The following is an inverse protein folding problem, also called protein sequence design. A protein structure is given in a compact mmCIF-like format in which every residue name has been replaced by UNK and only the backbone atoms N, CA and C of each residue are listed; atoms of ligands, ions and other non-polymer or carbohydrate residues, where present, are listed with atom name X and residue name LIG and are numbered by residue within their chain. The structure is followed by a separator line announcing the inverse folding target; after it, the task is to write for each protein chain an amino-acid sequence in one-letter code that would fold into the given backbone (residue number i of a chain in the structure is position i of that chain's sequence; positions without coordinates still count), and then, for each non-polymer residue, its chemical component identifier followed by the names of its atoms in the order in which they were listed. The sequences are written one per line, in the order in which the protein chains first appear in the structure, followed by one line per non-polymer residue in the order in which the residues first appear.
data_IF_194599686122
#
_entry.id   IF_194599686122
#
_cell.length_a   1.000
_cell.length_b   1.000
_cell.length_c   1.000
_cell.angle_alpha   90.00
_cell.angle_beta   90.00
_cell.angle_gamma   90.00
#
_symmetry.space_group_name_H-M   'P 1'
#
loop_
_entity.id
_entity.type
_entity.pdbx_description
1 polymer ?
#
# COMPACT_ATOMS: atom_id res chain seq x y z
N UNK A 1 10.12 -7.41 -2.64
CA UNK A 1 10.19 -6.21 -1.37
C UNK A 1 11.21 -5.18 -1.74
N UNK A 2 11.26 -4.39 -1.73
CA UNK A 2 12.26 -3.18 -2.12
C UNK A 2 12.81 -2.54 -0.75
N UNK A 3 14.19 -2.32 -1.04
CA UNK A 3 14.96 -1.68 0.33
C UNK A 3 15.55 -0.61 -0.28
N UNK A 4 15.17 0.78 0.02
CA UNK A 4 16.04 2.37 -0.09
C UNK A 4 16.32 2.99 0.73
N UNK A 5 17.13 3.34 1.22
CA UNK A 5 18.03 3.61 1.92
C UNK A 5 17.52 3.57 3.74
N UNK A 6 18.11 2.10 4.00
CA UNK A 6 16.68 1.76 4.91
C UNK A 6 15.24 1.26 4.77
N UNK A 7 14.60 2.26 3.72
CA UNK A 7 13.09 2.37 4.05
C UNK A 7 12.52 0.68 3.07
N UNK A 8 11.70 0.01 3.74
CA UNK A 8 11.31 -0.98 2.86
C UNK A 8 9.74 -0.56 2.66
N UNK A 9 9.62 -1.22 1.19
CA UNK A 9 8.43 -1.11 0.65
C UNK A 9 7.90 -2.79 -0.27
N UNK A 10 6.76 -2.65 0.12
CA UNK A 10 5.99 -3.85 -0.47
C UNK A 10 5.56 -3.08 -1.87
N UNK A 11 5.79 -4.00 -2.99
CA UNK A 11 5.02 -3.15 -4.42
C UNK A 11 4.30 -4.80 -4.79
N UNK A 12 3.29 -4.37 -5.31
CA UNK A 12 2.21 -5.97 -5.09
C UNK A 12 1.47 -5.83 -6.90
N UNK A 13 2.02 -4.85 -7.56
CA UNK A 13 0.92 -4.61 -8.76
C UNK A 13 -0.33 -4.68 -8.54
N UNK A 14 -0.79 -6.00 -9.20
CA UNK A 14 -2.05 -6.19 -9.48
C UNK A 14 -2.38 -7.44 -8.61
N UNK A 15 -1.34 -7.90 -7.75
CA UNK A 15 -1.59 -9.07 -7.23
C UNK A 15 -3.02 -9.58 -6.47
N UNK A 16 -4.07 -10.72 -6.82
CA UNK A 16 -4.87 -11.31 -6.36
C UNK A 16 -4.69 -12.01 -4.56
N UNK A 17 -5.82 -12.16 -4.11
CA UNK A 17 -6.00 -12.82 -2.83
C UNK A 17 -5.12 -14.08 -2.82
N UNK A 18 -5.06 -14.87 -3.81
CA UNK A 18 -4.29 -15.99 -3.51
C UNK A 18 -2.70 -15.94 -3.68
N UNK A 19 -2.59 -14.85 -4.42
CA UNK A 19 -0.96 -14.45 -4.67
C UNK A 19 -0.67 -13.76 -3.47
N UNK A 20 -1.27 -12.98 -2.33
CA UNK A 20 -1.74 -12.34 -1.10
C UNK A 20 -1.40 -13.59 0.32
N UNK A 21 -1.88 -14.57 -0.21
CA UNK A 21 -2.08 -15.33 0.96
C UNK A 21 -1.11 -16.42 0.60
N UNK A 22 -0.56 -16.81 -0.59
CA UNK A 22 0.89 -17.62 -0.99
C UNK A 22 2.22 -17.03 -0.16
N UNK A 23 1.97 -15.31 -0.31
CA UNK A 23 3.26 -14.71 0.20
C UNK A 23 3.38 -14.63 1.44
N UNK A 24 2.17 -15.10 2.04
CA UNK A 24 2.43 -15.05 3.75
C UNK A 24 2.79 -16.71 4.43
N UNK A 25 1.92 -17.70 3.37
CA UNK A 25 1.88 -19.09 3.92
C UNK A 25 3.78 -19.40 3.57
N UNK A 26 4.31 -18.54 2.35
CA UNK A 26 5.61 -19.39 1.59
C UNK A 26 6.61 -18.50 3.04
N UNK A 27 5.97 -17.84 3.97
CA UNK A 27 6.85 -16.96 5.01
C UNK A 27 7.43 -15.90 3.98
N UNK A 28 7.34 -15.49 2.83
CA UNK A 28 8.02 -14.38 2.79
C UNK A 28 8.27 -13.06 3.80
N UNK A 29 9.25 -12.70 3.70
CA UNK A 29 9.70 -11.04 4.30
C UNK A 29 9.02 -10.15 3.80
N UNK A 30 7.30 -9.62 4.52
CA UNK A 30 6.79 -8.69 3.87
C UNK A 30 6.64 -7.53 4.95
N UNK A 31 7.53 -7.37 5.76
CA UNK A 31 7.48 -6.01 6.62
C UNK A 31 8.05 -4.72 5.94
N UNK A 32 7.72 -3.98 5.93
CA UNK A 32 7.52 -2.66 5.06
C UNK A 32 7.07 -1.41 5.99
N UNK A 33 7.19 -0.15 5.04
CA UNK A 33 7.48 0.90 5.82
C UNK A 33 6.15 1.67 4.95
N UNK A 34 6.06 1.06 3.47
CA UNK A 34 5.12 1.48 2.62
C UNK A 34 4.87 0.29 1.55
N UNK A 35 3.83 0.20 1.78
CA UNK A 35 2.40 -0.27 0.89
C UNK A 35 2.49 0.00 -0.12
N UNK A 36 2.89 0.21 -1.38
CA UNK A 36 2.13 0.07 -2.21
C UNK A 36 0.90 -0.92 -2.79
N UNK A 37 -0.68 -0.52 -2.21
CA UNK A 37 -1.91 -1.78 -2.12
C UNK A 37 -1.92 -2.27 -3.04
N UNK A 38 -2.43 -3.81 -3.63
CA UNK A 38 -2.44 -4.10 -4.57
C UNK A 38 -3.94 -3.46 -5.11
N UNK A 39 -3.75 -4.12 -6.63
CA UNK A 39 -5.09 -4.22 -7.55
C UNK A 39 -5.93 -2.65 -7.40
N UNK A 40 -5.15 -1.34 -7.51
CA UNK A 40 -5.74 -0.03 -7.50
C UNK A 40 -6.46 0.04 -5.89
N UNK A 41 -6.32 -0.76 -4.79
CA UNK A 41 -6.91 -1.06 -3.50
C UNK A 41 -8.48 -1.69 -3.99
N UNK A 42 -8.67 -3.07 -4.81
CA UNK A 42 -9.89 -3.57 -5.11
C UNK A 42 -9.87 -4.37 -3.59
N UNK A 43 -11.38 -4.66 -3.87
CA UNK A 43 -12.47 -5.40 -2.49
C UNK A 43 -11.31 -6.67 -1.89
N UNK A 44 -10.67 -6.95 -2.85
CA UNK A 44 -9.79 -8.53 -3.11
C UNK A 44 -8.43 -8.32 -1.89
N UNK A 45 -8.45 -7.99 -0.81
CA UNK A 45 -7.29 -7.94 -0.02
C UNK A 45 -7.32 -9.24 0.85
N UNK A 46 -6.16 -9.46 1.07
CA UNK A 46 -6.04 -10.58 2.37
C UNK A 46 -5.59 -9.97 3.61
N UNK A 47 -6.47 -10.14 4.80
CA UNK A 47 -6.21 -9.56 5.74
C UNK A 47 -4.86 -9.97 6.35
N UNK A 48 -4.27 -11.15 6.43
CA UNK A 48 -3.30 -11.53 6.89
C UNK A 48 -2.32 -10.78 6.29
N UNK A 49 -1.73 -10.98 5.00
CA UNK A 49 -0.87 -10.44 4.12
C UNK A 49 -0.95 -8.43 4.54
N UNK A 50 -2.30 -7.79 4.78
CA UNK A 50 -2.12 -6.46 5.32
C UNK A 50 -1.10 -6.63 6.81
N UNK A 51 -1.86 -7.26 7.35
CA UNK A 51 -1.37 -6.70 8.51
C UNK A 51 0.03 -7.36 8.82
N UNK A 52 0.91 -8.43 8.31
CA UNK A 52 2.11 -9.21 7.84
C UNK A 52 3.28 -7.96 7.72
N UNK A 53 2.31 -6.79 6.56
CA UNK A 53 3.12 -5.71 6.32
C UNK A 53 3.57 -4.84 7.16
N UNK A 54 3.06 -4.77 8.15
CA UNK A 54 3.17 -3.86 9.08
C UNK A 54 3.32 -2.01 8.44
N UNK A 55 3.16 -2.10 7.25
CA UNK A 55 3.14 -0.96 6.69
C UNK A 55 3.00 0.48 7.57
N UNK A 56 3.29 1.34 8.15
CA UNK A 56 2.49 2.91 8.36
C UNK A 56 1.94 3.85 6.81
N UNK A 57 2.23 3.50 5.71
CA UNK A 57 1.88 4.54 4.65
C UNK A 57 1.51 3.59 3.83
N UNK A 58 0.29 3.53 2.96
CA UNK A 58 -0.71 2.91 1.93
C UNK A 58 -0.97 4.15 1.51
N UNK A 59 -0.26 3.55 0.01
CA UNK A 59 -0.23 3.94 -1.58
C UNK A 59 -1.62 3.50 -2.42
N UNK A 60 -2.27 3.92 -2.29
CA UNK A 60 -3.52 3.69 -3.89
C UNK A 60 -3.48 4.33 -4.97
N UNK A 61 -2.69 3.69 -5.63
CA UNK A 61 -2.95 4.12 -7.13
C UNK A 61 -4.32 3.77 -7.91
N UNK A 62 -4.98 4.69 -8.23
CA UNK A 62 -5.99 4.52 -8.85
C UNK A 62 -7.14 5.56 -9.34
N UNK A 63 -7.57 5.74 -10.55
CA UNK A 63 -7.77 6.47 -11.42
C UNK A 63 -9.01 7.54 -10.69
N UNK A 64 -9.07 8.93 -10.86
CA UNK A 64 -10.36 9.71 -11.18
C UNK A 64 -11.52 9.21 -11.56
N UNK A 65 -12.82 9.30 -10.96
CA UNK A 65 -14.18 8.81 -12.09
C UNK A 65 -13.89 7.08 -11.83
N UNK A 66 -12.89 6.48 -11.30
CA UNK A 66 -12.74 4.79 -11.73
C UNK A 66 -14.47 4.60 -11.54
N UNK A 67 -14.49 3.83 -12.49
CA UNK A 67 -15.96 3.09 -12.31
C UNK A 67 -16.03 1.69 -11.99
N UNK A 68 -14.75 0.90 -11.82
CA UNK A 68 -14.53 -0.16 -11.38
C UNK A 68 -14.96 -0.35 -9.97
N UNK A 69 -15.09 0.45 -8.94
CA UNK A 69 -15.79 0.72 -7.30
C UNK A 69 -13.99 0.62 -6.75
N UNK A 70 -13.34 0.96 -7.45
CA UNK A 70 -12.11 0.96 -6.69
C UNK A 70 -11.47 2.17 -6.78
N UNK A 71 -10.68 2.70 -4.78
CA UNK A 71 -10.69 1.92 -4.14
C UNK A 71 -11.80 1.55 -3.36
N UNK A 72 -12.28 0.11 -2.73
CA UNK A 72 -12.97 -0.29 -2.36
C UNK A 72 -13.55 0.38 -1.02
N UNK A 73 -14.35 0.90 -0.09
CA UNK A 73 -14.56 1.22 1.16
C UNK A 73 -13.62 0.25 1.89
N UNK A 74 -14.05 -0.89 2.34
CA UNK A 74 -13.71 -2.15 3.42
C UNK A 74 -12.17 -2.27 3.36
N UNK A 75 -11.33 -1.84 2.13
CA UNK A 75 -9.88 -1.62 1.92
C UNK A 75 -9.58 -0.93 2.61
N UNK A 76 -10.03 0.82 1.90
CA UNK A 76 -9.52 1.85 3.09
C UNK A 76 -9.85 1.78 4.72
N UNK A 77 -10.78 0.69 4.65
CA UNK A 77 -11.38 1.41 6.02
C UNK A 77 -9.78 0.05 6.89
N UNK A 78 -9.71 -1.22 6.36
CA UNK A 78 -8.47 -1.99 6.66
C UNK A 78 -7.72 -1.32 6.81
N UNK A 79 -7.15 -0.91 6.03
CA UNK A 79 -5.58 -0.24 6.16
C UNK A 79 -5.78 1.15 7.08
N UNK A 80 -7.08 1.71 7.79
CA UNK A 80 -6.79 2.67 8.47
C UNK A 80 -6.94 1.92 9.51
N UNK A 81 -7.59 0.63 9.73
CA UNK A 81 -7.54 0.41 11.25
C UNK A 81 -6.50 -0.85 11.96
N UNK A 82 -5.77 -0.96 10.65
CA UNK A 82 -3.91 -1.16 10.92
C UNK A 82 -3.15 -0.23 11.36
N UNK A 83 -3.50 1.03 11.01
CA UNK A 83 -3.01 2.32 11.27
C UNK A 83 -2.17 2.58 10.21
N UNK A 84 -2.62 2.35 8.74
CA UNK A 84 -1.70 2.96 7.80
C UNK A 84 -2.46 4.47 7.57
N UNK A 85 -1.57 5.44 7.33
CA UNK A 85 -2.15 6.40 6.55
C UNK A 85 -2.28 6.08 4.66
N UNK A 86 -3.29 6.18 4.82
CA UNK A 86 -3.89 6.00 2.79
C UNK A 86 -3.54 7.31 2.61
N UNK A 87 -3.05 7.26 1.60
CA UNK A 87 -3.22 8.44 0.22
C UNK A 87 -3.52 7.53 -1.25
N UNK A 88 -4.10 8.35 -2.05
CA UNK A 88 -5.01 7.62 -3.13
C UNK A 88 -4.47 8.91 -4.31
N UNK A 89 -3.97 8.57 -5.48
CA UNK A 89 -3.74 9.16 -6.53
C UNK A 89 -4.80 9.86 -7.43
N UNK A 90 -6.23 9.44 -6.81
CA UNK A 90 -7.49 10.21 -7.50
C UNK A 90 -7.71 11.43 -6.75
N UNK A 91 -7.44 11.31 -5.35
CA UNK A 91 -7.34 12.95 -4.52
C UNK A 91 -6.36 13.70 -4.27
N UNK A 92 -5.29 12.86 -4.48
CA UNK A 92 -4.00 13.27 -3.85
C UNK A 92 -3.15 14.09 -5.46
N UNK A 93 -3.38 13.25 -6.65
CA UNK A 93 -2.47 13.40 -7.62
C UNK A 93 -1.35 12.79 -7.25
N UNK A 94 -0.31 13.39 -8.03
CA UNK A 94 0.65 12.32 -7.93
C UNK A 94 1.71 12.46 -6.51
N UNK A 95 1.66 11.20 -6.04
CA UNK A 95 2.51 11.01 -4.83
C UNK A 95 3.82 10.64 -4.86
N UNK A 96 4.99 11.39 -4.17
CA UNK A 96 6.44 10.53 -4.31
C UNK A 96 6.51 10.36 -2.72
N UNK A 97 7.29 9.28 -2.44
CA UNK A 97 8.05 9.07 -1.26
C UNK A 97 9.15 9.66 -1.44
N UNK A 98 10.05 10.12 -0.31
CA UNK A 98 10.85 10.59 -0.14
C UNK A 98 11.51 10.24 1.41
N UNK A 99 12.96 10.02 1.07
CA UNK A 99 13.40 9.64 2.25
C UNK A 99 14.65 11.10 2.45
N UNK A 100 14.58 12.11 3.86
CA UNK A 100 15.10 12.74 4.51
C UNK A 100 16.39 12.45 4.15
N UNK A 101 17.64 13.61 4.71
CA UNK A 101 18.58 13.82 4.58
C UNK A 101 19.45 13.04 6.18
N UNK A 102 18.07 13.09 7.02
CA UNK A 102 17.63 13.09 8.62
C UNK A 102 17.24 11.19 8.64
N UNK A 103 17.00 10.32 7.57
CA UNK A 103 16.45 9.45 7.06
C UNK A 103 14.97 9.19 7.89
N UNK A 104 14.60 10.32 7.95
CA UNK A 104 12.87 10.56 8.09
C UNK A 104 11.95 10.51 6.50
N UNK A 105 10.68 9.29 6.66
CA UNK A 105 10.00 8.72 5.69
C UNK A 105 9.00 10.43 5.57
N UNK A 106 9.03 10.93 4.30
CA UNK A 106 8.00 11.84 3.90
C UNK A 106 6.99 11.06 2.74
N UNK A 107 5.66 11.50 2.67
CA UNK A 107 4.91 11.48 1.60
C UNK A 107 5.00 12.58 1.14
N UNK A 108 4.80 13.16 -0.27
CA UNK A 108 4.09 14.12 -0.64
C UNK A 108 3.68 14.30 -1.78
N UNK A 109 3.10 15.24 -2.02
CA UNK A 109 1.61 14.86 -3.24
C UNK A 109 1.51 16.14 -4.16
N UNK A 110 1.29 15.75 -5.31
CA UNK A 110 0.79 17.63 -6.08
C UNK A 110 -0.34 16.89 -6.99
N UNK A 111 -1.49 17.84 -7.23
CA UNK A 111 -2.22 17.45 -7.73
C UNK A 111 -2.66 18.20 -8.86
#
# INVERSE_FOLDING_TARGET
RITVQGIGLVVTGDLETDGQDRAVTAGLDLRADVLKVAHHGSARQSPDFLAATGARLALVSVGAGNSYGHPAARTVDALGLLGMRVMRTDRNGAVAVVVLGDGALRAVSRR
#
